data_IF_725257683884
#
_entry.id   IF_725257683884
#
_cell.length_a   1.000
_cell.length_b   1.000
_cell.length_c   1.000
_cell.angle_alpha   90.00
_cell.angle_beta   90.00
_cell.angle_gamma   90.00
#
_symmetry.space_group_name_H-M   'P 1'
#
loop_
_entity.id
_entity.type
_entity.pdbx_description
1 polymer ?
#
# COMPACT_ATOMS: atom_id res chain seq x y z
N UNK A 1 -3.37 30.30 62.06
CA UNK A 1 -4.59 30.30 60.88
C UNK A 1 -4.72 30.56 59.54
N UNK A 2 -3.57 31.88 59.13
CA UNK A 2 -3.58 32.35 57.76
C UNK A 2 -2.67 31.26 57.18
N UNK A 3 -0.83 31.14 57.82
CA UNK A 3 -0.12 29.99 57.27
C UNK A 3 -1.00 28.59 56.85
N UNK A 4 -1.96 28.36 57.71
CA UNK A 4 -2.92 26.67 57.88
C UNK A 4 -3.44 26.64 56.27
N UNK A 5 -4.28 27.78 56.69
CA UNK A 5 -5.20 28.28 55.39
C UNK A 5 -4.40 28.03 54.05
N UNK A 6 -3.82 28.94 53.82
CA UNK A 6 -2.93 28.98 52.46
C UNK A 6 -2.07 27.12 52.28
N UNK A 7 -1.69 26.90 53.38
CA UNK A 7 -1.14 25.58 53.31
C UNK A 7 -1.76 24.33 52.92
N UNK A 8 -3.66 24.86 53.48
CA UNK A 8 -4.75 23.64 53.18
C UNK A 8 -4.93 24.06 51.61
N UNK A 9 -5.42 25.23 51.33
CA UNK A 9 -5.73 25.75 49.64
C UNK A 9 -4.75 25.61 48.74
N UNK A 10 -3.36 25.56 49.46
CA UNK A 10 -2.24 24.79 48.15
C UNK A 10 -2.08 23.56 48.24
N UNK A 11 -2.51 22.80 48.84
CA UNK A 11 -2.39 21.36 49.12
C UNK A 11 -4.16 20.86 48.00
N UNK A 12 -4.84 21.09 48.03
CA UNK A 12 -6.03 21.13 47.52
C UNK A 12 -5.83 21.41 45.77
N UNK A 13 -5.58 22.77 45.90
CA UNK A 13 -4.83 23.07 44.51
C UNK A 13 -4.11 22.39 43.66
N UNK A 14 -3.05 21.59 44.47
CA UNK A 14 -2.10 20.69 43.55
C UNK A 14 -2.32 19.44 43.40
N UNK A 15 -3.68 18.81 44.52
CA UNK A 15 -4.39 17.87 44.33
C UNK A 15 -5.83 17.89 43.17
N UNK A 16 -5.83 18.87 42.50
CA UNK A 16 -6.55 18.98 41.69
C UNK A 16 -5.94 18.81 40.18
N UNK A 17 -4.93 19.88 40.20
CA UNK A 17 -4.32 20.07 39.12
C UNK A 17 -3.47 18.33 38.87
N UNK A 18 -3.33 17.91 39.63
CA UNK A 18 -2.93 16.24 39.73
C UNK A 18 -4.03 15.49 39.04
N UNK A 19 -5.10 15.39 39.45
CA UNK A 19 -6.44 14.78 39.26
C UNK A 19 -6.76 15.04 37.19
N UNK A 20 -6.64 16.65 37.15
CA UNK A 20 -6.80 17.16 35.98
C UNK A 20 -5.57 16.83 35.15
N UNK A 21 -4.36 16.69 35.57
CA UNK A 21 -3.30 16.31 34.30
C UNK A 21 -3.28 14.47 34.28
N UNK A 22 -3.67 14.04 34.73
CA UNK A 22 -3.80 12.33 35.31
C UNK A 22 -5.12 12.20 34.19
N UNK A 23 -6.38 12.62 34.07
CA UNK A 23 -7.36 12.51 33.20
C UNK A 23 -6.93 12.85 31.79
N UNK A 24 -6.38 14.00 31.72
CA UNK A 24 -6.35 14.56 30.37
C UNK A 24 -5.34 13.36 29.52
N UNK A 25 -3.50 13.15 30.27
CA UNK A 25 -3.00 11.93 30.16
C UNK A 25 -3.96 10.49 29.76
N UNK A 26 -4.91 10.31 30.31
CA UNK A 26 -5.18 8.94 30.10
C UNK A 26 -6.61 9.11 29.09
N UNK A 27 -6.79 9.89 28.74
CA UNK A 27 -7.19 10.43 27.69
C UNK A 27 -6.58 10.32 26.36
N UNK A 28 -5.73 11.10 26.67
CA UNK A 28 -4.55 11.31 25.09
C UNK A 28 -4.30 9.81 25.09
N UNK A 29 -3.79 8.81 25.93
CA UNK A 29 -3.50 7.50 25.43
C UNK A 29 -4.61 6.80 24.53
N UNK A 30 -5.91 6.97 25.85
CA UNK A 30 -6.73 6.41 24.40
C UNK A 30 -7.06 6.94 22.96
N UNK A 31 -6.85 8.11 22.64
CA UNK A 31 -6.98 9.13 21.54
C UNK A 31 -5.51 8.11 20.78
N UNK A 32 -4.40 8.17 21.13
CA UNK A 32 -3.41 7.80 20.64
C UNK A 32 -3.59 5.86 20.24
N UNK A 33 -4.21 5.29 20.76
CA UNK A 33 -4.53 3.99 20.95
C UNK A 33 -5.52 4.02 19.65
N UNK A 34 -6.50 4.68 19.53
CA UNK A 34 -7.48 4.26 18.80
C UNK A 34 -6.89 5.14 17.26
N UNK A 35 -6.27 5.61 17.06
CA UNK A 35 -4.97 6.38 16.17
C UNK A 35 -4.01 5.37 15.19
N UNK A 36 -3.48 4.61 16.52
CA UNK A 36 -2.66 3.49 16.26
C UNK A 36 -3.91 2.06 16.04
N UNK A 37 -4.29 1.75 16.19
CA UNK A 37 -5.48 0.98 15.59
C UNK A 37 -6.02 1.19 14.61
N UNK A 38 -6.36 2.89 14.03
CA UNK A 38 -6.45 2.75 12.71
C UNK A 38 -5.60 2.86 11.81
N UNK A 39 -4.55 3.09 12.09
CA UNK A 39 -3.63 2.90 11.53
C UNK A 39 -2.97 1.33 11.29
N UNK A 40 -3.21 0.43 12.13
CA UNK A 40 -2.59 -0.63 11.83
C UNK A 40 -3.92 -1.26 10.98
N UNK A 41 -4.98 -1.08 11.23
CA UNK A 41 -6.24 -1.54 10.13
C UNK A 41 -6.15 -0.87 8.69
N UNK A 42 -5.42 0.13 8.18
CA UNK A 42 -4.89 0.66 7.04
C UNK A 42 -3.96 -0.42 6.48
N UNK A 43 -3.17 -0.60 7.46
CA UNK A 43 -2.28 -1.25 6.97
C UNK A 43 -2.58 -2.77 6.51
N UNK A 44 -3.22 -3.36 7.41
CA UNK A 44 -3.36 -4.72 6.64
C UNK A 44 -4.61 -4.36 5.29
N UNK A 45 -5.23 -3.23 5.33
CA UNK A 45 -5.75 -3.39 3.67
C UNK A 45 -4.89 -2.73 2.98
N UNK A 46 -3.83 -2.52 3.08
CA UNK A 46 -2.42 -1.93 1.99
C UNK A 46 -1.71 -3.86 1.79
N UNK A 47 -1.54 -4.42 2.26
CA UNK A 47 -0.70 -5.51 2.64
C UNK A 47 -1.73 -6.20 1.95
N UNK A 48 -3.14 -6.47 2.04
CA UNK A 48 -3.97 -7.18 1.16
C UNK A 48 -3.92 -6.55 -0.08
N UNK A 49 -4.12 -5.21 -0.64
CA UNK A 49 -3.64 -4.85 -1.99
C UNK A 49 -2.85 -5.23 -2.50
N UNK A 50 -1.89 -4.94 -1.83
CA UNK A 50 -0.25 -5.44 -2.47
C UNK A 50 -0.35 -6.96 -2.82
N UNK A 51 -0.96 -7.97 -2.10
CA UNK A 51 -0.56 -9.40 -2.62
C UNK A 51 -2.05 -9.30 -3.57
N UNK A 52 -3.27 -8.55 -4.20
CA UNK A 52 -3.69 -8.80 -4.81
C UNK A 52 -2.98 -8.06 -6.35
N UNK A 53 -2.36 -7.10 -6.26
CA UNK A 53 -1.74 -6.53 -7.08
C UNK A 53 -0.50 -7.24 -7.76
N UNK A 54 0.78 -7.81 -6.80
CA UNK A 54 1.51 -9.03 -7.03
C UNK A 54 0.68 -10.26 -7.96
N UNK A 55 -0.47 -10.74 -7.42
CA UNK A 55 -1.21 -11.70 -8.75
C UNK A 55 -1.09 -11.08 -9.75
N UNK A 56 -2.21 -9.93 -9.95
CA UNK A 56 -2.47 -9.23 -11.10
C UNK A 56 -1.51 -9.38 -11.83
N UNK A 57 -0.12 -8.94 -11.62
CA UNK A 57 1.30 -8.38 -12.40
C UNK A 57 1.36 -9.77 -13.28
N UNK A 58 1.55 -10.97 -11.94
CA UNK A 58 1.84 -12.55 -12.40
C UNK A 58 0.94 -12.72 -13.37
N UNK A 59 -0.56 -12.77 -13.24
CA UNK A 59 -1.15 -12.93 -14.45
C UNK A 59 -1.75 -12.03 -15.51
N UNK A 60 -0.82 -10.81 -15.81
CA UNK A 60 -0.96 -10.14 -17.16
C UNK A 60 0.48 -10.30 -17.45
N UNK A 61 1.62 -10.74 -16.76
CA UNK A 61 3.16 -11.40 -17.83
C UNK A 61 2.60 -12.48 -18.17
N UNK A 62 1.65 -13.80 -17.32
CA UNK A 62 1.14 -14.71 -18.09
C UNK A 62 0.20 -14.48 -19.62
N UNK A 63 -0.41 -13.72 -19.48
CA UNK A 63 -1.34 -12.99 -20.57
C UNK A 63 -0.45 -12.82 -21.40
N UNK A 64 0.39 -12.06 -21.50
CA UNK A 64 1.13 -11.38 -22.47
C UNK A 64 1.96 -12.55 -23.18
N UNK A 65 2.79 -13.41 -22.58
CA UNK A 65 3.99 -15.10 -23.09
C UNK A 65 3.05 -15.65 -23.76
N UNK A 66 1.09 -16.21 -23.17
CA UNK A 66 0.51 -16.62 -23.84
C UNK A 66 0.00 -16.22 -25.21
N UNK A 67 -0.02 -14.97 -25.28
CA UNK A 67 -0.35 -14.23 -26.99
C UNK A 67 1.36 -13.85 -27.54
N UNK A 68 2.17 -14.00 -26.76
CA UNK A 68 3.39 -14.09 -27.67
C UNK A 68 3.89 -15.16 -28.73
N UNK A 69 3.47 -16.37 -28.01
CA UNK A 69 3.41 -17.67 -29.08
C UNK A 69 2.71 -17.50 -30.17
N UNK A 70 1.32 -17.26 -30.48
CA UNK A 70 0.28 -17.35 -31.75
C UNK A 70 1.34 -16.36 -32.52
N UNK A 71 1.57 -15.05 -31.85
CA UNK A 71 2.36 -13.58 -32.87
C UNK A 71 3.56 -14.16 -33.31
N UNK A 72 4.61 -15.19 -32.86
CA UNK A 72 5.57 -15.52 -33.78
C UNK A 72 4.94 -16.75 -34.25
N UNK A 73 3.63 -17.20 -34.60
CA UNK A 73 3.47 -18.79 -35.34
C UNK A 73 2.96 -17.61 -36.12
N UNK A 74 2.11 -16.81 -36.71
CA UNK A 74 1.65 -15.92 -37.06
C UNK A 74 2.55 -15.40 -38.14
N UNK A 75 3.48 -14.52 -37.11
CA UNK A 75 4.85 -13.62 -38.09
C UNK A 75 5.58 -15.07 -39.03
N UNK A 76 6.28 -16.28 -38.10
CA UNK A 76 6.72 -17.30 -39.21
C UNK A 76 5.91 -17.25 -40.54
N UNK A 77 4.33 -17.38 -40.56
CA UNK A 77 3.67 -18.12 -41.34
C UNK A 77 4.05 -16.78 -42.45
N UNK A 78 4.28 -15.57 -42.05
CA UNK A 78 3.66 -14.38 -43.20
C UNK A 78 5.05 -14.18 -43.80
N UNK A 79 6.22 -14.78 -43.04
CA UNK A 79 7.37 -14.92 -43.45
C UNK A 79 7.93 -15.71 -44.25
N UNK A 80 7.51 -16.97 -44.30
CA UNK A 80 7.68 -17.83 -45.45
C UNK A 80 6.71 -18.02 -46.64
N UNK A 81 5.65 -17.30 -46.30
CA UNK A 81 4.47 -16.85 -47.26
C UNK A 81 5.73 -16.00 -48.25
N UNK A 82 5.97 -14.87 -47.86
CA UNK A 82 6.60 -13.62 -48.59
C UNK A 82 7.72 -14.40 -49.69
N UNK A 83 8.06 -15.77 -49.40
CA UNK A 83 9.33 -16.43 -50.39
C UNK A 83 8.62 -17.02 -51.35
N UNK A 84 7.20 -17.37 -51.67
CA UNK A 84 6.38 -18.06 -52.13
C UNK A 84 7.09 -17.70 -54.07
N UNK A 85 7.29 -18.86 -54.54
CA UNK A 85 7.76 -18.33 -56.01
C UNK A 85 6.87 -17.91 -57.04
N UNK A 86 6.72 -17.03 -57.96
CA UNK A 86 6.09 -16.59 -59.51
C UNK A 86 4.74 -16.56 -58.54
N UNK A 87 3.74 -17.10 -59.49
CA UNK A 87 2.11 -17.46 -59.45
C UNK A 87 1.78 -17.62 -58.13
N UNK A 88 2.41 -18.12 -57.18
CA UNK A 88 2.15 -18.50 -55.95
C UNK A 88 2.20 -17.37 -54.71
N UNK A 89 2.54 -16.34 -55.27
CA UNK A 89 2.72 -14.82 -54.44
C UNK A 89 1.63 -14.11 -54.89
N UNK A 90 0.09 -14.74 -54.18
CA UNK A 90 -1.02 -14.22 -54.51
C UNK A 90 -1.14 -13.12 -53.26
N UNK A 91 -1.24 -12.02 -53.26
CA UNK A 91 -2.55 -12.09 -52.08
C UNK A 91 -3.70 -12.03 -51.60
N UNK A 92 -3.71 -13.65 -51.64
CA UNK A 92 -4.91 -14.09 -50.87
C UNK A 92 -5.49 -13.61 -50.29
N UNK A 93 -6.81 -14.19 -49.64
CA UNK A 93 -7.56 -14.32 -48.51
C UNK A 93 -6.56 -14.53 -46.83
N UNK A 94 -6.18 -15.78 -47.24
CA UNK A 94 -5.09 -16.14 -46.14
C UNK A 94 -3.87 -14.81 -45.72
N UNK A 95 -3.19 -14.45 -46.94
CA UNK A 95 -2.38 -13.37 -46.68
C UNK A 95 -3.03 -12.19 -45.74
N UNK A 96 -3.89 -11.47 -46.34
CA UNK A 96 -5.16 -10.55 -45.38
C UNK A 96 -5.49 -10.86 -44.38
N UNK A 97 -5.62 -12.26 -43.83
CA UNK A 97 -6.13 -12.54 -42.64
C UNK A 97 -4.82 -12.69 -41.31
N UNK A 98 -3.82 -12.99 -42.07
CA UNK A 98 -2.44 -13.12 -41.45
C UNK A 98 -2.09 -11.76 -41.27
N UNK A 99 -2.06 -10.64 -42.09
CA UNK A 99 -1.88 -9.65 -41.66
C UNK A 99 -2.53 -9.12 -40.32
N UNK A 100 -3.66 -9.27 -40.62
CA UNK A 100 -4.70 -8.62 -39.70
C UNK A 100 -4.45 -8.82 -38.24
N UNK A 101 -4.46 -10.54 -38.10
CA UNK A 101 -4.08 -11.30 -36.84
C UNK A 101 -2.36 -10.96 -36.22
N UNK A 102 -1.59 -10.63 -37.33
CA UNK A 102 -0.66 -10.14 -36.35
C UNK A 102 -0.35 -8.71 -35.98
N UNK A 103 -1.08 -7.86 -36.38
CA UNK A 103 -1.79 -6.48 -36.15
C UNK A 103 -2.49 -6.82 -34.78
N UNK A 104 -3.28 -7.36 -35.16
CA UNK A 104 -4.21 -7.16 -33.59
C UNK A 104 -3.61 -8.45 -32.37
N UNK A 105 -2.77 -9.19 -32.66
CA UNK A 105 -2.20 -9.50 -31.82
C UNK A 105 -0.87 -8.58 -31.31
N UNK A 106 -0.49 -7.77 -31.70
CA UNK A 106 0.95 -6.86 -31.51
C UNK A 106 -0.10 -6.03 -30.35
N UNK A 107 -1.00 -5.25 -31.29
CA UNK A 107 -1.74 -4.46 -30.47
C UNK A 107 -2.47 -4.67 -29.29
N UNK A 108 -2.92 -6.07 -28.75
CA UNK A 108 -3.35 -6.64 -27.69
C UNK A 108 -2.17 -6.88 -26.66
N UNK A 109 -0.65 -7.14 -27.06
CA UNK A 109 0.14 -7.24 -26.30
C UNK A 109 0.97 -6.11 -25.68
N UNK A 110 0.53 -4.90 -27.00
CA UNK A 110 1.33 -3.63 -26.48
C UNK A 110 0.65 -3.16 -25.00
N UNK A 111 -0.91 -3.09 -25.36
CA UNK A 111 -1.78 -2.78 -24.25
C UNK A 111 -2.28 -3.48 -22.97
N UNK A 112 -1.82 -4.75 -23.00
CA UNK A 112 -0.96 -5.75 -21.85
C UNK A 112 0.00 -5.02 -21.33
N UNK A 113 0.92 -4.92 -21.80
CA UNK A 113 2.34 -4.47 -21.23
C UNK A 113 2.22 -2.67 -20.64
N UNK A 114 1.56 -2.05 -21.64
CA UNK A 114 0.95 -0.66 -20.55
C UNK A 114 0.13 -1.23 -20.02
N UNK A 115 -0.33 -1.95 -19.53
CA UNK A 115 -1.12 -2.20 -17.82
C UNK A 115 -0.46 -2.82 -17.13
N UNK A 116 0.52 -3.85 -17.25
CA UNK A 116 1.79 -4.17 -16.77
C UNK A 116 2.44 -2.72 -16.04
N UNK A 117 3.14 -2.15 -16.81
CA UNK A 117 3.63 -0.98 -16.06
C UNK A 117 3.14 -0.28 -15.21
N UNK A 118 1.69 0.17 -15.55
CA UNK A 118 0.58 0.90 -15.05
C UNK A 118 0.54 -0.23 -13.48
N UNK A 119 0.40 -1.16 -13.13
CA UNK A 119 0.39 -2.05 -12.08
C UNK A 119 1.74 -2.14 -11.26
N UNK A 120 2.27 -2.27 -12.14
CA UNK A 120 3.83 -2.03 -11.18
C UNK A 120 3.96 -1.25 -10.16
N UNK A 121 3.57 0.34 -11.17
CA UNK A 121 4.11 1.80 -10.41
C UNK A 121 2.81 1.63 -9.80
N UNK A 122 1.78 1.10 -9.18
CA UNK A 122 0.64 1.49 -8.37
C UNK A 122 0.98 0.36 -7.48
N UNK A 123 1.70 -1.20 -8.05
CA UNK A 123 2.29 -1.97 -6.58
C UNK A 123 3.69 -0.90 -5.74
N UNK A 124 4.41 -0.17 -6.17
CA UNK A 124 5.45 0.90 -5.33
C UNK A 124 4.77 1.81 -4.85
N UNK A 125 3.52 2.32 -5.37
CA UNK A 125 2.84 2.95 -4.56
C UNK A 125 2.56 2.68 -3.31
N UNK A 126 1.74 1.34 -3.46
CA UNK A 126 1.62 0.88 -2.61
C UNK A 126 2.61 0.27 -1.34
N UNK A 127 3.84 -0.16 -1.74
CA UNK A 127 5.04 -0.57 -0.83
C UNK A 127 5.10 0.93 -0.07
N UNK A 128 5.78 1.94 -0.94
CA UNK A 128 5.59 3.49 -0.40
C UNK A 128 4.76 3.84 1.06
N UNK A 129 3.43 3.82 0.57
CA UNK A 129 2.74 3.97 1.80
C UNK A 129 2.50 2.51 2.80
N UNK A 130 2.50 1.36 2.66
CA UNK A 130 2.70 0.18 3.47
C UNK A 130 3.97 1.17 4.40
N UNK A 131 5.03 1.25 4.11
CA UNK A 131 6.49 2.07 4.83
C UNK A 131 5.85 2.94 5.65
N UNK A 132 5.17 3.46 4.74
CA UNK A 132 4.73 5.14 5.73
C UNK A 132 3.92 4.82 7.18
N UNK A 133 2.87 3.75 6.85
CA UNK A 133 1.91 3.30 7.54
C UNK A 133 2.79 2.95 8.65
N UNK A 134 4.16 1.73 9.21
CA UNK A 134 4.22 1.01 9.42
C UNK A 134 5.30 2.11 10.44
N UNK A 135 6.04 2.82 9.35
CA UNK A 135 7.09 4.05 10.63
C UNK A 135 6.19 5.01 11.36
N UNK A 136 4.49 5.26 11.05
CA UNK A 136 3.41 6.31 11.97
C UNK A 136 3.29 4.94 13.15
N UNK A 137 3.08 3.72 13.35
CA UNK A 137 2.75 2.82 13.90
C UNK A 137 3.51 3.02 14.96
N UNK A 138 5.17 2.52 14.64
CA UNK A 138 6.26 2.62 15.60
C UNK A 138 6.26 3.92 16.02
N UNK A 139 5.83 5.35 15.93
CA UNK A 139 5.88 6.55 16.13
C UNK A 139 4.68 6.29 17.23
N UNK A 140 3.73 6.45 17.15
CA UNK A 140 2.21 5.98 17.82
C UNK A 140 2.73 4.87 19.37
N UNK A 141 3.06 3.75 18.69
CA UNK A 141 4.00 2.95 20.12
C UNK A 141 4.88 3.31 20.63
N UNK A 142 5.48 4.62 20.16
CA UNK A 142 7.00 4.69 21.00
C UNK A 142 5.73 6.03 22.17
N UNK A 143 5.17 6.41 21.57
CA UNK A 143 4.31 7.87 22.25
C UNK A 143 3.47 7.25 23.74
N UNK A 144 3.17 6.12 23.07
CA UNK A 144 2.04 5.18 23.97
C UNK A 144 3.01 4.80 25.18
N UNK A 145 4.33 4.28 25.05
CA UNK A 145 5.19 3.88 25.72
C UNK A 145 5.63 4.89 26.59
N UNK A 146 6.17 5.83 25.77
CA UNK A 146 6.78 7.05 27.26
C UNK A 146 5.45 7.71 28.05
N UNK A 147 4.67 7.93 27.29
CA UNK A 147 3.55 8.36 27.68
C UNK A 147 3.08 7.46 29.33
N UNK A 148 2.49 6.01 29.45
CA UNK A 148 2.21 5.11 30.17
C UNK A 148 3.59 4.75 30.90
N UNK A 149 4.90 4.34 30.21
CA UNK A 149 5.91 3.84 31.35
C UNK A 149 6.53 4.43 32.03
N UNK A 150 6.44 5.72 31.21
CA UNK A 150 7.62 7.31 31.90
C UNK A 150 7.02 8.25 32.48
N UNK A 151 6.05 8.60 32.06
CA UNK A 151 5.09 10.24 32.37
C UNK A 151 4.19 9.54 33.85
N UNK A 152 3.46 8.66 33.07
CA UNK A 152 2.21 8.00 34.59
C UNK A 152 3.02 7.40 35.29
N UNK A 153 3.89 6.69 35.16
CA UNK A 153 4.77 5.62 36.14
C UNK A 153 5.72 6.80 36.80
N UNK A 154 6.02 8.02 36.72
CA UNK A 154 6.28 9.28 37.75
C UNK A 154 5.54 10.01 38.66
N UNK A 155 4.44 9.96 37.86
CA UNK A 155 3.27 10.71 38.64
C UNK A 155 2.74 9.99 39.67
N UNK A 156 2.70 8.80 40.02
CA UNK A 156 2.33 7.53 41.01
C UNK A 156 3.28 8.11 42.30
N UNK A 157 4.37 8.74 42.05
CA UNK A 157 5.12 9.34 43.19
C UNK A 157 4.81 10.72 44.02
N UNK A 158 3.19 10.95 43.10
CA UNK A 158 2.89 11.91 44.05
C UNK A 158 2.82 11.72 45.93
N UNK A 159 3.05 12.87 46.56
CA UNK A 159 2.85 12.17 48.02
C UNK A 159 1.42 12.07 48.08
N UNK A 160 0.72 11.33 48.49
CA UNK A 160 -0.74 11.68 48.85
C UNK A 160 -0.86 12.05 50.21
#
# INVERSE_FOLDING_TARGET
>A
ALVDNILHDTAEDLRLQFDVVNQTFAKRCEELEDAKHKLEHSLRKTLQEIGHQEHNIEALKQAIKDKETPLKVAQTRLYDRSFRPNVDLCRDTAQFRLISEVEELTESIDALKKKLLESEQSLRNLEDSRMHLEKEIAVKTNSLFIDRQKCMAHRTKYPT
#
